data_IF_661808182702
#
_entry.id   IF_661808182702
#
_cell.length_a   1.000
_cell.length_b   1.000
_cell.length_c   1.000
_cell.angle_alpha   90.00
_cell.angle_beta   90.00
_cell.angle_gamma   90.00
#
_symmetry.space_group_name_H-M   'P 1'
#
loop_
_entity.id
_entity.type
_entity.pdbx_description
1 polymer ?
#
# COMPACT_ATOMS: atom_id res chain seq x y z
N UNK A 1 3.82 12.22 -21.88
CA UNK A 1 4.04 10.76 -22.14
C UNK A 1 3.08 10.70 -23.44
N UNK A 2 3.46 10.05 -24.61
CA UNK A 2 2.58 9.35 -25.98
C UNK A 2 1.55 8.72 -25.14
N UNK A 3 0.37 8.40 -26.01
CA UNK A 3 -0.72 7.75 -25.27
C UNK A 3 -0.76 6.32 -25.57
N UNK A 4 0.07 6.24 -26.49
CA UNK A 4 0.48 4.53 -26.67
C UNK A 4 1.23 4.16 -25.70
N UNK A 5 1.92 4.59 -24.80
CA UNK A 5 3.25 4.10 -23.54
C UNK A 5 1.97 4.17 -22.57
N UNK A 6 0.75 4.76 -22.56
CA UNK A 6 0.09 4.35 -20.51
C UNK A 6 -1.08 3.25 -20.84
N UNK A 7 -0.47 2.15 -20.57
CA UNK A 7 -1.02 1.11 -20.02
C UNK A 7 -0.99 0.58 -18.39
N UNK A 8 -1.69 -0.22 -17.71
CA UNK A 8 -1.86 -0.83 -16.65
C UNK A 8 -0.16 -1.94 -16.51
N UNK A 9 0.11 -1.31 -15.28
CA UNK A 9 1.52 -1.36 -14.74
C UNK A 9 2.63 -0.78 -15.32
N UNK A 10 2.45 0.05 -16.28
CA UNK A 10 2.82 1.27 -16.42
C UNK A 10 4.04 1.94 -15.57
N UNK A 11 4.98 2.45 -15.10
CA UNK A 11 5.72 3.23 -14.21
C UNK A 11 6.12 4.63 -15.12
N UNK A 12 5.67 5.34 -14.09
CA UNK A 12 5.49 6.97 -14.65
C UNK A 12 5.38 7.71 -13.30
N UNK A 13 5.69 9.17 -13.86
CA UNK A 13 4.93 10.21 -12.52
C UNK A 13 3.86 10.67 -12.81
N UNK A 14 3.13 11.42 -12.04
CA UNK A 14 2.02 12.36 -11.97
C UNK A 14 2.57 13.40 -11.67
N UNK A 15 1.81 14.58 -12.70
CA UNK A 15 2.40 15.92 -12.36
C UNK A 15 0.99 16.46 -11.61
N UNK A 16 0.58 16.72 -10.07
CA UNK A 16 -0.36 17.56 -9.32
C UNK A 16 0.32 18.46 -8.77
N UNK A 17 -0.23 19.81 -9.41
CA UNK A 17 -0.28 20.93 -9.01
C UNK A 17 1.21 21.68 -9.42
N UNK A 18 2.37 21.38 -7.79
CA UNK A 18 3.42 21.56 -8.39
C UNK A 18 4.57 20.45 -7.71
N UNK A 19 3.95 19.02 -7.37
CA UNK A 19 4.10 18.15 -6.95
C UNK A 19 4.51 17.29 -7.89
N UNK A 20 5.58 16.23 -7.73
CA UNK A 20 5.53 14.98 -8.99
C UNK A 20 5.59 14.11 -7.62
N UNK A 21 5.05 12.92 -7.97
CA UNK A 21 4.16 11.31 -7.69
C UNK A 21 5.00 10.34 -8.38
N UNK A 22 5.88 9.54 -8.39
CA UNK A 22 5.59 7.92 -8.47
C UNK A 22 4.55 7.28 -8.29
N UNK A 23 4.10 6.77 -9.60
CA UNK A 23 2.48 6.42 -10.28
C UNK A 23 3.06 5.02 -11.09
N UNK A 24 2.32 3.89 -10.56
CA UNK A 24 1.88 2.94 -11.44
C UNK A 24 0.61 3.06 -11.99
N UNK A 25 0.55 2.56 -13.03
CA UNK A 25 -1.42 3.10 -13.79
C UNK A 25 -1.65 1.71 -13.82
N UNK A 26 -2.86 1.64 -12.98
CA UNK A 26 -3.45 0.13 -12.44
C UNK A 26 -4.42 -0.18 -13.38
N UNK A 27 -5.16 1.21 -13.94
CA UNK A 27 -6.58 0.52 -15.09
C UNK A 27 -6.71 2.05 -16.25
N UNK A 28 -7.02 1.56 -17.29
CA UNK A 28 -7.31 3.22 -18.00
C UNK A 28 -8.87 3.11 -17.92
N UNK A 29 -10.09 4.50 -17.59
CA UNK A 29 -10.67 4.29 -16.98
C UNK A 29 -11.47 4.96 -18.66
N UNK A 30 -10.69 5.94 -19.15
CA UNK A 30 -11.71 6.50 -20.71
C UNK A 30 -10.07 6.92 -21.42
N UNK A 31 -10.73 7.27 -22.59
CA UNK A 31 -9.52 8.41 -23.49
C UNK A 31 -8.69 9.23 -22.66
N UNK A 32 -9.35 10.17 -21.77
CA UNK A 32 -8.47 11.17 -20.89
C UNK A 32 -8.19 10.70 -19.50
N UNK A 33 -8.50 9.31 -18.38
CA UNK A 33 -8.47 9.31 -17.22
C UNK A 33 -8.07 7.98 -16.90
N UNK A 34 -7.07 7.89 -16.11
CA UNK A 34 -6.58 6.47 -15.64
C UNK A 34 -6.33 6.46 -14.59
N UNK A 35 -6.67 5.43 -13.96
CA UNK A 35 -6.73 5.10 -12.13
C UNK A 35 -4.92 4.65 -12.09
N UNK A 36 -4.11 5.30 -11.05
CA UNK A 36 -2.95 5.18 -10.95
C UNK A 36 -2.75 5.01 -9.23
N UNK A 37 -1.62 3.98 -8.78
CA UNK A 37 -1.19 4.02 -7.58
C UNK A 37 -0.58 4.46 -7.38
N UNK A 38 -0.65 5.58 -6.14
CA UNK A 38 0.57 6.06 -5.90
C UNK A 38 2.00 5.40 -4.91
N UNK A 39 2.71 4.94 -5.37
CA UNK A 39 3.88 4.18 -5.19
C UNK A 39 4.58 4.08 -3.61
N UNK A 40 4.22 5.59 -3.37
CA UNK A 40 5.25 6.04 -2.61
C UNK A 40 3.77 6.29 -0.85
N UNK A 41 3.05 5.83 -1.24
CA UNK A 41 1.59 6.78 -0.42
C UNK A 41 0.38 5.87 -0.59
N UNK A 42 0.67 4.53 -1.09
CA UNK A 42 -0.35 3.28 -1.12
C UNK A 42 -1.57 3.41 -1.55
N UNK A 43 -2.31 4.32 -2.32
CA UNK A 43 -3.57 4.74 -2.32
C UNK A 43 -3.62 4.30 -3.64
N UNK A 44 -4.93 4.57 -4.49
CA UNK A 44 -5.61 4.64 -5.95
C UNK A 44 -5.82 5.88 -6.15
N UNK A 45 -6.06 6.66 -7.01
CA UNK A 45 -6.72 7.75 -7.22
C UNK A 45 -6.60 7.95 -8.91
N UNK A 46 -7.98 8.62 -9.36
CA UNK A 46 -8.18 8.83 -10.76
C UNK A 46 -7.79 10.07 -11.09
N UNK A 47 -7.16 9.74 -12.26
CA UNK A 47 -6.23 11.24 -12.61
C UNK A 47 -5.94 11.34 -14.31
N UNK A 48 -5.52 12.61 -14.82
CA UNK A 48 -5.55 13.03 -16.33
C UNK A 48 -4.81 12.71 -16.78
N UNK A 49 -4.72 11.75 -17.97
CA UNK A 49 -3.25 11.33 -18.84
C UNK A 49 -2.14 12.59 -18.93
N UNK A 50 -2.93 13.61 -19.59
CA UNK A 50 -2.21 15.24 -19.51
C UNK A 50 -1.49 15.26 -18.28
N UNK A 51 -1.67 14.57 -17.13
CA UNK A 51 -0.67 14.55 -16.47
C UNK A 51 0.50 14.09 -15.79
N UNK A 52 0.65 12.60 -16.69
CA UNK A 52 1.26 11.77 -16.63
C UNK A 52 2.99 11.77 -17.50
N UNK A 53 3.75 11.54 -16.90
CA UNK A 53 5.32 11.77 -17.76
C UNK A 53 5.97 10.97 -17.03
N UNK A 54 7.05 10.47 -18.31
CA UNK A 54 8.24 9.66 -18.12
C UNK A 54 9.06 10.16 -16.80
N UNK A 55 9.18 8.89 -15.98
CA UNK A 55 9.78 8.92 -14.64
C UNK A 55 11.44 8.59 -15.01
N UNK A 56 12.44 9.78 -14.77
CA UNK A 56 13.92 9.57 -14.98
C UNK A 56 14.13 8.35 -14.26
N UNK A 57 15.11 7.75 -14.52
CA UNK A 57 16.17 6.28 -14.14
C UNK A 57 16.48 6.57 -12.57
N UNK A 58 17.30 7.80 -13.03
CA UNK A 58 17.62 8.33 -11.62
C UNK A 58 16.78 8.72 -9.99
N UNK A 59 15.36 8.58 -10.42
CA UNK A 59 14.42 8.18 -9.59
C UNK A 59 14.13 7.07 -8.84
N UNK A 60 14.54 6.13 -9.64
CA UNK A 60 14.23 4.51 -9.47
C UNK A 60 14.99 3.69 -8.37
N UNK A 61 16.03 4.58 -7.80
CA UNK A 61 17.00 4.08 -7.06
C UNK A 61 16.45 4.16 -5.42
N UNK A 62 15.40 5.02 -4.96
CA UNK A 62 14.29 4.45 -3.60
C UNK A 62 13.67 3.34 -4.39
N UNK A 63 13.74 2.55 -3.28
CA UNK A 63 12.45 1.50 -3.56
C UNK A 63 11.22 2.48 -3.40
N UNK A 64 9.88 1.80 -3.69
CA UNK A 64 9.00 2.15 -2.94
C UNK A 64 8.62 2.52 -1.73
N UNK A 65 7.88 3.28 -1.44
CA UNK A 65 7.56 3.43 0.20
C UNK A 65 6.23 3.11 1.02
N UNK A 66 5.72 3.07 0.41
CA UNK A 66 4.71 2.46 0.45
C UNK A 66 4.20 0.63 0.55
N UNK A 67 4.39 0.31 2.01
CA UNK A 67 5.09 -1.36 2.27
C UNK A 67 3.06 -1.30 2.28
N UNK A 68 2.66 -2.82 1.69
CA UNK A 68 1.53 -3.16 1.61
C UNK A 68 2.00 -4.58 2.73
N UNK A 69 0.89 -4.06 3.46
CA UNK A 69 0.62 -4.97 5.04
C UNK A 69 -0.77 -5.38 5.37
N UNK A 70 -0.26 -5.91 6.48
CA UNK A 70 -1.97 -6.64 7.64
C UNK A 70 -1.86 -6.43 8.27
N UNK A 71 -2.53 -6.30 9.74
CA UNK A 71 -2.47 -6.56 11.32
C UNK A 71 -2.56 -8.35 11.23
N UNK A 72 -1.46 -8.73 11.71
CA UNK A 72 -0.79 -9.84 12.19
C UNK A 72 -1.79 -10.91 13.31
N UNK A 73 -2.01 -11.74 12.67
CA UNK A 73 -3.14 -12.72 13.73
C UNK A 73 -4.21 -12.50 14.43
N UNK A 74 -5.13 -11.55 13.44
CA UNK A 74 -6.05 -11.06 13.78
C UNK A 74 -7.51 -11.04 12.57
N UNK A 75 -8.42 -11.33 12.85
CA UNK A 75 -9.61 -11.40 11.85
C UNK A 75 -10.86 -11.21 12.30
N UNK A 76 -11.86 -10.25 11.28
CA UNK A 76 -12.67 -10.09 12.01
C UNK A 76 -14.26 -11.03 12.06
N UNK A 77 -14.72 -10.65 13.21
CA UNK A 77 -15.66 -11.02 13.91
C UNK A 77 -16.72 -11.66 12.58
N UNK A 78 -17.32 -10.82 11.87
CA UNK A 78 -18.43 -11.19 10.76
C UNK A 78 -17.99 -11.85 9.36
N UNK A 79 -16.96 -12.33 9.57
CA UNK A 79 -15.74 -12.39 7.79
C UNK A 79 -14.99 -11.40 7.13
N UNK A 80 -15.88 -10.40 7.26
CA UNK A 80 -15.34 -9.01 6.92
C UNK A 80 -15.15 -7.56 7.88
N UNK A 81 -14.32 -7.07 7.74
CA UNK A 81 -14.16 -6.00 8.31
C UNK A 81 -15.50 -4.83 8.16
N UNK A 82 -15.80 -4.58 9.65
CA UNK A 82 -17.04 -3.59 9.62
C UNK A 82 -16.23 -2.40 9.44
N UNK A 83 -17.15 -1.41 9.18
CA UNK A 83 -16.90 -0.09 8.61
C UNK A 83 -16.31 0.53 10.28
N UNK A 84 -17.20 0.13 11.52
CA UNK A 84 -16.62 0.73 12.36
C UNK A 84 -15.51 0.01 13.08
N UNK A 85 -14.89 -0.90 13.05
CA UNK A 85 -13.14 -1.43 13.11
C UNK A 85 -12.54 -0.70 11.92
N UNK A 86 -12.53 -0.51 10.80
CA UNK A 86 -11.90 0.55 10.10
C UNK A 86 -11.51 1.51 10.30
N UNK A 87 -12.62 2.55 11.14
CA UNK A 87 -12.49 3.47 11.43
C UNK A 87 -11.81 3.59 12.62
N UNK A 88 -12.40 2.60 13.74
CA UNK A 88 -10.96 2.68 14.73
C UNK A 88 -9.67 2.62 14.70
N UNK A 89 -9.57 1.53 14.07
CA UNK A 89 -8.20 1.05 13.21
C UNK A 89 -7.81 2.78 12.97
N UNK A 90 -8.36 3.35 11.84
CA UNK A 90 -7.90 4.64 11.67
C UNK A 90 -7.47 5.62 12.52
N UNK A 91 -8.47 5.51 13.30
CA UNK A 91 -8.37 6.71 14.61
C UNK A 91 -6.96 6.07 15.35
N UNK A 92 -6.77 5.05 15.92
CA UNK A 92 -5.59 3.97 16.47
C UNK A 92 -4.17 4.54 16.20
N UNK A 93 -4.36 4.87 14.55
CA UNK A 93 -3.12 4.73 13.82
C UNK A 93 -2.78 6.65 13.40
N UNK A 94 -4.08 7.26 13.71
CA UNK A 94 -4.37 9.08 13.24
C UNK A 94 -3.17 9.54 13.85
N UNK A 95 -2.19 10.35 13.38
CA UNK A 95 -0.98 11.37 13.48
C UNK A 95 -0.21 10.86 14.61
N UNK A 96 0.13 9.24 14.48
CA UNK A 96 1.30 8.48 15.73
C UNK A 96 2.13 8.00 15.17
N UNK A 97 3.63 8.38 15.50
CA UNK A 97 4.87 7.06 15.53
C UNK A 97 3.98 5.43 16.17
N UNK A 98 3.86 4.62 15.70
CA UNK A 98 3.52 3.15 15.81
C UNK A 98 4.70 2.67 15.50
N UNK A 99 4.90 1.50 16.59
CA UNK A 99 6.16 0.86 16.63
C UNK A 99 5.22 -0.64 15.86
N UNK A 100 6.23 -1.21 15.05
CA UNK A 100 5.86 -2.15 14.24
C UNK A 100 6.12 -3.58 14.29
N UNK A 101 5.69 -4.04 15.05
CA UNK A 101 6.98 -5.84 15.34
C UNK A 101 6.53 -6.71 14.26
N UNK A 102 7.39 -7.27 12.95
CA UNK A 102 7.09 -8.05 12.08
C UNK A 102 6.93 -9.58 12.64
N UNK A 103 5.88 -10.41 12.16
CA UNK A 103 5.66 -11.43 12.65
C UNK A 103 5.90 -12.14 11.63
N UNK A 104 5.62 -12.19 10.24
CA UNK A 104 6.12 -12.91 9.02
C UNK A 104 5.79 -12.02 7.58
N UNK A 105 6.60 -12.41 6.61
CA UNK A 105 6.51 -11.85 5.04
C UNK A 105 5.99 -12.57 4.36
N UNK A 106 5.00 -12.79 3.58
CA UNK A 106 4.56 -13.60 2.90
C UNK A 106 4.02 -13.18 1.71
N UNK A 107 3.74 -13.47 0.15
CA UNK A 107 2.95 -13.12 -0.75
C UNK A 107 3.30 -11.37 -1.13
N UNK A 108 4.27 -10.86 -0.59
CA UNK A 108 4.34 -9.82 -0.66
C UNK A 108 3.34 -8.89 0.10
N UNK A 109 2.69 -9.68 1.69
CA UNK A 109 2.29 -8.52 2.43
C UNK A 109 2.91 -8.76 3.71
N UNK A 110 3.08 -7.43 4.50
CA UNK A 110 4.24 -8.01 5.70
C UNK A 110 2.95 -7.75 6.41
N UNK A 111 3.03 -8.81 7.40
CA UNK A 111 2.48 -9.13 8.98
C UNK A 111 2.87 -8.19 9.82
N UNK A 112 2.55 -7.41 10.82
CA UNK A 112 3.29 -7.13 12.08
C UNK A 112 2.05 -6.56 12.77
N UNK A 113 2.31 -7.07 13.92
CA UNK A 113 1.61 -6.34 15.23
C UNK A 113 1.93 -4.39 15.21
N UNK A 114 1.02 -3.90 15.28
CA UNK A 114 1.36 -2.31 15.77
C UNK A 114 1.28 -2.43 17.20
N UNK A 115 2.09 -1.63 17.45
CA UNK A 115 1.81 -0.61 19.25
C UNK A 115 2.01 0.92 19.20
N UNK A 116 1.13 1.00 19.87
CA UNK A 116 1.48 2.79 20.16
C UNK A 116 1.87 2.71 21.59
N UNK A 117 3.60 3.08 21.57
CA UNK A 117 4.48 3.38 22.57
C UNK A 117 4.14 4.30 23.38
N UNK A 118 4.19 5.46 23.04
CA UNK A 118 3.54 6.95 23.10
C UNK A 118 3.36 7.60 24.47
N UNK A 119 2.89 6.70 25.30
CA UNK A 119 2.78 6.64 26.72
C UNK A 119 3.47 5.25 27.35
N UNK A 120 2.98 5.53 28.99
CA UNK A 120 3.93 4.67 29.87
C UNK A 120 3.71 3.18 29.84
N UNK A 121 2.24 2.81 28.97
CA UNK A 121 1.90 1.72 29.02
C UNK A 121 1.82 1.31 26.97
N UNK A 122 1.75 0.24 27.17
CA UNK A 122 2.12 0.36 25.52
C UNK A 122 0.89 -0.70 24.61
N UNK A 123 -0.22 -0.04 24.00
CA UNK A 123 -1.32 -0.02 23.10
C UNK A 123 -1.17 -0.95 22.21
N UNK A 124 -1.66 -2.23 22.23
CA UNK A 124 -1.30 -3.05 21.32
C UNK A 124 -2.51 -3.25 20.00
N UNK A 125 -2.85 -2.75 19.00
CA UNK A 125 -4.24 -2.59 18.48
C UNK A 125 -4.70 -3.75 18.01
N UNK A 126 -4.49 -5.20 17.85
CA UNK A 126 -4.96 -6.29 17.48
C UNK A 126 -5.42 -6.26 19.29
N UNK A 127 -5.49 -6.25 20.28
CA UNK A 127 -6.30 -6.08 21.56
C UNK A 127 -7.22 -5.03 21.39
N UNK A 128 -6.75 -3.75 21.21
CA UNK A 128 -7.68 -3.19 21.36
C UNK A 128 -9.10 -3.55 20.09
N UNK A 129 -8.88 -3.98 18.57
CA UNK A 129 -9.67 -4.15 18.16
C UNK A 129 -10.92 -5.60 18.71
N UNK A 130 -9.58 -6.76 19.52
CA UNK A 130 -10.25 -7.41 20.01
C UNK A 130 -11.43 -7.46 21.85
N UNK A 131 -10.82 -6.43 21.72
CA UNK A 131 -11.44 -6.28 23.26
C UNK A 131 -12.84 -5.22 23.20
N UNK A 132 -12.72 -4.12 22.01
CA UNK A 132 -14.06 -3.70 21.63
C UNK A 132 -14.99 -4.72 20.81
N UNK A 133 -15.13 -5.98 20.47
CA UNK A 133 -15.78 -6.78 20.01
C UNK A 133 -15.44 -6.78 18.18
N UNK A 134 -14.48 -6.07 17.95
CA UNK A 134 -14.46 -5.91 15.90
C UNK A 134 -13.50 -7.09 15.62
N UNK A 135 -12.77 -7.68 16.65
CA UNK A 135 -12.07 -8.96 16.02
C UNK A 135 -11.66 -10.08 17.01
N UNK A 136 -11.51 -11.18 16.27
CA UNK A 136 -11.09 -12.30 16.82
C UNK A 136 -9.15 -12.59 16.87
N UNK A 137 -8.79 -13.02 17.62
CA UNK A 137 -7.39 -13.68 17.38
C UNK A 137 -7.28 -14.72 16.99
N UNK A 138 -6.37 -14.85 16.02
CA UNK A 138 -6.10 -16.01 15.23
C UNK A 138 -4.51 -16.87 15.51
N UNK A 139 -4.73 -18.18 15.07
CA UNK A 139 -2.99 -18.93 15.34
C UNK A 139 -2.28 -18.39 14.34
N UNK A 140 -2.73 -17.91 13.35
CA UNK A 140 -1.79 -17.86 11.85
C UNK A 140 -2.43 -16.68 11.25
N UNK A 141 -1.78 -16.16 10.39
CA UNK A 141 -2.35 -14.67 9.60
C UNK A 141 -3.50 -15.40 8.57
N UNK A 142 -4.12 -14.59 8.07
CA UNK A 142 -4.96 -14.43 6.97
C UNK A 142 -4.67 -14.56 5.88
N UNK A 143 -4.37 -15.37 4.67
CA UNK A 143 -3.72 -14.62 3.46
C UNK A 143 -5.18 -14.01 3.28
N UNK A 144 -5.06 -12.10 2.26
CA UNK A 144 -5.53 -11.57 1.97
C UNK A 144 -5.83 -11.77 0.66
N UNK A 145 -6.82 -12.38 -0.10
CA UNK A 145 -6.90 -12.53 -1.35
C UNK A 145 -6.68 -11.70 -2.49
N UNK A 146 -7.38 -11.06 -2.31
CA UNK A 146 -7.32 -9.74 -3.03
C UNK A 146 -6.06 -8.58 -3.44
N UNK A 147 -5.02 -8.41 -2.29
CA UNK A 147 -4.12 -8.24 -2.65
C UNK A 147 -2.89 -8.86 -4.11
N UNK A 148 -3.33 -9.88 -4.88
CA UNK A 148 -2.63 -10.49 -5.74
C UNK A 148 -3.05 -9.31 -7.45
N UNK A 149 -4.33 -8.84 -7.11
CA UNK A 149 -4.26 -7.95 -8.18
C UNK A 149 -3.41 -6.37 -8.21
N UNK A 150 -3.29 -6.08 -6.74
CA UNK A 150 -3.07 -4.79 -6.28
C UNK A 150 -1.08 -4.65 -6.21
N UNK A 151 -0.75 -5.98 -5.88
CA UNK A 151 1.19 -6.16 -6.02
C UNK A 151 1.83 -5.29 -6.35
N UNK A 152 1.27 -4.18 -6.90
CA UNK A 152 1.90 -3.26 -8.04
C UNK A 152 3.38 -2.87 -7.49
N UNK A 153 3.95 -3.23 -6.18
CA UNK A 153 5.23 -3.02 -5.98
C UNK A 153 6.09 -4.58 -6.37
N UNK A 154 5.40 -5.49 -6.54
CA UNK A 154 6.16 -6.47 -6.96
C UNK A 154 6.69 -6.29 -8.66
N UNK A 155 6.06 -5.16 -9.33
CA UNK A 155 6.85 -4.31 -10.74
C UNK A 155 8.04 -3.90 -10.54
N UNK A 156 8.12 -3.70 -9.15
CA UNK A 156 9.64 -3.07 -8.96
C UNK A 156 10.57 -3.91 -8.24
N UNK A 157 10.43 -5.46 -7.88
CA UNK A 157 11.10 -6.49 -6.87
C UNK A 157 12.60 -7.38 -7.81
N UNK A 158 11.58 -6.90 -9.35
CA UNK A 158 13.05 -7.66 -10.02
C UNK A 158 14.19 -6.82 -10.90
N UNK A 159 15.63 -7.53 -9.87
CA UNK A 159 16.14 -6.46 -10.47
C UNK A 159 16.09 -6.35 -11.93
N UNK A 160 16.37 -6.04 -13.04
CA UNK A 160 16.55 -6.33 -14.51
C UNK A 160 18.25 -6.57 -14.18
N UNK A 161 18.74 -7.16 -14.21
CA UNK A 161 20.18 -7.66 -14.65
C UNK A 161 20.70 -7.55 -15.66
N UNK A 162 20.18 -6.79 -16.79
CA UNK A 162 19.85 -6.18 -18.60
C UNK A 162 20.27 -4.82 -18.78
N UNK A 163 20.37 -4.00 -17.75
CA UNK A 163 20.41 -2.49 -18.52
C UNK A 163 21.87 -1.64 -17.37
N UNK A 164 22.96 -2.52 -17.61
CA UNK A 164 24.13 -2.05 -17.06
C UNK A 164 24.92 -1.50 -18.79
N UNK A 165 24.46 -1.81 -19.53
CA UNK A 165 25.35 -1.72 -20.88
C UNK A 165 24.45 -0.91 -22.32
N UNK A 166 23.94 0.37 -21.93
CA UNK A 166 23.83 0.96 -23.22
C UNK A 166 24.03 2.36 -22.95
#
# INVERSE_FOLDING_TARGET
MPEAAVRPGQLCCAVVSRWWYRVVVHRVVSDREVEVFYADYGHLQVVRKSWLRFLKCCYLKLPAQAVPCSLARVKPVGGTWSSAATLRFKNLCHFKLVVGIVDEYANGILYFFLCDTSTGQDVYFHSVLRDEGYAHICRRNIPYQEFKGLNLSALYVQPNEKQENA
#
